data_IF_408767748403
#
_entry.id   IF_408767748403
#
_cell.length_a   1.000
_cell.length_b   1.000
_cell.length_c   1.000
_cell.angle_alpha   90.00
_cell.angle_beta   90.00
_cell.angle_gamma   90.00
#
_symmetry.space_group_name_H-M   'P 1'
#
loop_
_entity.id
_entity.type
_entity.pdbx_description
1 polymer ?
#
# COMPACT_ATOMS: atom_id res chain seq x y z
N UNK A 1 22.59 7.86 -2.25
CA UNK A 1 21.61 7.66 -3.35
C UNK A 1 21.12 9.46 -3.52
N UNK A 2 20.56 9.49 -4.59
CA UNK A 2 19.30 10.53 -4.68
C UNK A 2 17.89 10.37 -5.12
N UNK A 3 17.01 10.45 -4.61
CA UNK A 3 16.01 10.46 -5.64
C UNK A 3 15.57 11.55 -6.65
N UNK A 4 15.39 10.78 -7.62
CA UNK A 4 15.12 11.57 -8.70
C UNK A 4 13.38 11.55 -9.65
N UNK A 5 12.35 12.87 -9.68
CA UNK A 5 11.35 12.96 -10.09
C UNK A 5 10.43 11.81 -11.36
N UNK A 6 11.66 11.40 -12.52
CA UNK A 6 11.60 10.22 -12.98
C UNK A 6 11.01 9.61 -12.63
N UNK A 7 11.24 8.73 -11.43
CA UNK A 7 11.27 7.07 -10.76
C UNK A 7 9.68 8.03 -10.41
N UNK A 8 8.67 8.78 -10.65
CA UNK A 8 7.26 8.68 -10.27
C UNK A 8 6.53 9.06 -11.43
N UNK A 9 5.15 8.88 -11.85
CA UNK A 9 4.50 9.32 -12.81
C UNK A 9 4.26 10.69 -12.71
N UNK A 10 4.37 11.25 -13.91
CA UNK A 10 4.17 12.67 -14.01
C UNK A 10 2.84 13.33 -13.00
N UNK A 11 2.16 12.96 -12.68
CA UNK A 11 0.75 13.12 -11.47
C UNK A 11 1.38 13.48 -10.31
N UNK A 12 2.27 12.85 -9.76
CA UNK A 12 3.29 12.80 -8.66
C UNK A 12 4.14 13.95 -8.02
N UNK A 13 5.09 14.32 -9.56
CA UNK A 13 5.67 15.04 -9.34
C UNK A 13 5.30 16.58 -8.54
N UNK A 14 4.53 16.76 -8.93
CA UNK A 14 4.74 18.07 -7.84
C UNK A 14 4.53 17.90 -6.81
N UNK A 15 3.56 17.11 -5.61
CA UNK A 15 4.02 16.32 -4.71
C UNK A 15 5.60 16.22 -4.17
N UNK A 16 6.17 15.29 -5.32
CA UNK A 16 7.10 14.86 -4.59
C UNK A 16 8.23 16.08 -4.79
N UNK A 17 8.00 16.87 -5.88
CA UNK A 17 9.47 17.83 -5.79
C UNK A 17 9.48 19.23 -4.07
N UNK A 18 8.44 18.87 -3.43
CA UNK A 18 8.45 19.78 -2.69
C UNK A 18 9.07 18.68 -1.31
N UNK A 19 9.26 17.37 -1.51
CA UNK A 19 9.67 16.20 -0.57
C UNK A 19 11.04 16.08 -0.78
N UNK A 20 12.08 16.15 -2.03
CA UNK A 20 12.60 16.10 -2.32
C UNK A 20 13.87 15.60 -1.29
N UNK A 21 14.51 16.75 -0.62
CA UNK A 21 15.27 16.70 0.37
C UNK A 21 15.09 16.07 1.13
N UNK A 22 13.75 15.42 1.97
CA UNK A 22 13.72 14.89 2.86
C UNK A 22 13.76 13.40 2.55
N UNK A 23 13.43 13.15 1.39
CA UNK A 23 13.37 11.63 0.72
C UNK A 23 14.74 11.46 0.73
N UNK A 24 16.05 12.59 -0.13
CA UNK A 24 17.17 12.19 -0.09
C UNK A 24 17.87 11.95 1.33
N UNK A 25 17.50 12.51 2.48
CA UNK A 25 18.12 12.40 3.83
C UNK A 25 17.77 11.13 4.19
N UNK A 26 16.43 10.72 4.21
CA UNK A 26 15.84 8.96 4.68
C UNK A 26 16.71 7.97 3.76
N UNK A 27 17.14 8.69 2.23
CA UNK A 27 17.84 7.10 1.67
C UNK A 27 18.85 7.37 1.44
N UNK A 28 19.91 8.49 1.94
CA UNK A 28 21.48 8.60 2.32
C UNK A 28 21.51 7.48 4.21
N UNK A 29 20.27 7.64 4.46
CA UNK A 29 20.62 6.96 6.03
C UNK A 29 19.88 4.92 5.93
N UNK A 30 20.39 5.02 4.81
CA UNK A 30 19.75 3.83 4.35
C UNK A 30 21.10 2.70 4.33
N UNK A 31 20.68 1.47 4.67
CA UNK A 31 22.38 0.26 3.93
C UNK A 31 21.59 -0.43 2.53
N UNK A 32 22.22 0.42 1.49
CA UNK A 32 21.93 -0.12 0.26
C UNK A 32 21.53 -1.74 -0.17
N UNK A 33 22.36 -2.36 0.55
CA UNK A 33 22.50 -3.75 0.22
C UNK A 33 21.75 -4.89 1.21
N UNK A 34 21.24 -3.95 2.47
CA UNK A 34 20.22 -4.78 3.27
C UNK A 34 18.93 -4.12 3.51
N UNK A 35 18.63 -3.45 2.27
CA UNK A 35 16.95 -3.23 2.40
C UNK A 35 15.85 -3.71 1.40
N UNK A 36 14.99 -3.83 1.97
CA UNK A 36 13.69 -4.62 1.47
C UNK A 36 12.44 -2.92 0.51
N UNK A 37 11.89 -3.27 -0.32
CA UNK A 37 12.20 -3.85 -1.74
C UNK A 37 13.50 -3.23 -2.14
N UNK A 38 14.10 -3.92 -3.12
CA UNK A 38 15.17 -3.33 -3.76
C UNK A 38 15.32 -1.46 -4.12
N UNK A 39 16.10 -1.04 -3.97
CA UNK A 39 16.08 0.55 -4.56
C UNK A 39 14.86 1.25 -5.19
N UNK A 40 15.17 0.34 -6.55
CA UNK A 40 14.59 0.97 -7.69
C UNK A 40 12.84 0.43 -7.63
N UNK A 41 12.80 -0.10 -6.21
CA UNK A 41 11.04 -0.70 -6.00
C UNK A 41 10.39 0.01 -5.04
N UNK A 42 11.35 1.14 -4.35
CA UNK A 42 11.21 1.87 -3.61
C UNK A 42 9.53 2.83 -3.60
N UNK A 43 9.86 3.44 -4.53
CA UNK A 43 8.81 4.27 -5.51
C UNK A 43 8.11 3.44 -6.22
N UNK A 44 7.80 2.46 -6.41
CA UNK A 44 6.87 1.76 -7.31
C UNK A 44 5.53 2.15 -7.34
N UNK A 45 5.11 1.98 -6.11
CA UNK A 45 3.28 2.12 -5.75
C UNK A 45 3.33 3.87 -6.48
N UNK A 46 4.61 4.62 -6.96
CA UNK A 46 4.10 6.10 -7.52
C UNK A 46 4.42 6.41 -9.24
N UNK A 47 4.78 4.94 -9.55
CA UNK A 47 4.89 4.82 -10.83
C UNK A 47 3.78 4.61 -11.65
N UNK A 48 1.82 4.68 -10.70
CA UNK A 48 0.73 4.85 -11.22
C UNK A 48 0.27 6.08 -11.52
N UNK A 49 -0.21 6.34 -11.82
CA UNK A 49 -1.30 7.84 -12.28
C UNK A 49 -1.61 8.09 -10.66
N UNK A 50 -1.57 9.08 -10.01
CA UNK A 50 -2.28 9.42 -8.85
C UNK A 50 -3.97 9.94 -9.55
N UNK A 51 -3.62 10.10 -10.40
CA UNK A 51 -4.89 11.30 -10.96
C UNK A 51 -6.26 9.72 -11.52
N UNK A 52 -5.47 8.63 -11.30
CA UNK A 52 -6.39 7.38 -11.55
C UNK A 52 -6.84 6.74 -10.12
N UNK A 53 -6.06 7.33 -8.80
CA UNK A 53 -6.29 6.82 -7.82
C UNK A 53 -7.40 7.09 -7.15
N UNK A 54 -8.85 5.89 -6.78
CA UNK A 54 -9.57 5.67 -6.33
C UNK A 54 -9.38 5.13 -5.03
N UNK A 55 -8.85 4.63 -4.60
CA UNK A 55 -8.90 3.21 -3.30
C UNK A 55 -7.06 3.59 -2.84
N UNK A 56 -7.18 3.54 -1.65
CA UNK A 56 -5.53 3.31 -1.01
C UNK A 56 -5.97 2.07 -0.15
N UNK A 57 -5.26 1.20 -0.19
CA UNK A 57 -4.71 -0.19 0.88
C UNK A 57 -3.55 0.72 1.42
N UNK A 58 -3.63 1.21 2.85
CA UNK A 58 -2.37 1.15 3.53
C UNK A 58 -2.26 0.05 4.44
N UNK A 59 -0.86 -0.57 4.34
CA UNK A 59 -0.32 -1.23 4.93
C UNK A 59 0.90 -0.47 5.92
N UNK A 60 1.88 -2.15 6.65
CA UNK A 60 2.96 -0.92 7.81
C UNK A 60 4.24 -0.80 7.22
N UNK A 61 5.03 -1.87 6.98
CA UNK A 61 5.86 -1.92 5.91
C UNK A 61 6.37 -3.22 4.94
N UNK A 62 7.21 -3.06 4.01
CA UNK A 62 7.52 -3.95 3.05
C UNK A 62 7.84 -5.40 4.23
N UNK A 63 7.62 -6.60 2.68
CA UNK A 63 8.04 -7.91 3.34
C UNK A 63 9.59 -7.74 4.37
N UNK A 64 9.90 -8.25 4.83
CA UNK A 64 11.34 -8.35 4.88
C UNK A 64 12.48 -9.25 4.56
N UNK A 65 11.61 -10.01 3.92
CA UNK A 65 12.44 -11.29 2.97
C UNK A 65 12.75 -10.80 1.72
N UNK A 66 14.49 -11.46 1.43
CA UNK A 66 15.35 -10.78 0.30
C UNK A 66 14.22 -11.00 -1.11
N UNK A 67 14.37 -9.85 -1.84
CA UNK A 67 13.49 -10.45 -2.84
C UNK A 67 12.20 -10.73 -3.00
N UNK A 68 11.32 -10.52 -1.51
CA UNK A 68 9.26 -10.53 -1.27
C UNK A 68 8.88 -9.31 -1.88
N UNK A 69 9.37 -8.27 -1.22
CA UNK A 69 8.64 -6.89 -1.06
C UNK A 69 8.83 -6.35 -2.74
N UNK A 70 8.09 -5.94 -3.52
CA UNK A 70 8.29 -5.80 -4.81
C UNK A 70 7.81 -3.70 -4.42
N UNK A 71 7.89 -2.92 -3.89
CA UNK A 71 7.80 -1.83 -3.43
C UNK A 71 6.06 -1.46 -3.34
N UNK A 72 4.72 -2.86 -3.74
CA UNK A 72 3.38 -2.00 -3.63
C UNK A 72 3.11 -3.28 -2.02
N UNK A 73 2.69 -2.14 -1.32
CA UNK A 73 1.84 -2.97 -0.20
C UNK A 73 1.57 -4.36 -0.63
N UNK A 74 1.96 -5.50 0.50
CA UNK A 74 0.97 -6.64 0.18
C UNK A 74 1.13 -7.45 -0.98
N UNK A 75 2.24 -6.78 -2.02
CA UNK A 75 2.45 -7.12 -3.05
C UNK A 75 3.70 -8.36 -3.19
N UNK A 76 4.10 -9.40 -3.41
CA UNK A 76 5.36 -10.08 -3.98
C UNK A 76 5.53 -10.29 -5.27
N UNK A 77 6.43 -10.05 -6.28
CA UNK A 77 7.05 -10.94 -7.36
C UNK A 77 7.20 -12.72 -7.42
N UNK A 78 7.32 -13.07 -6.33
CA UNK A 78 7.80 -14.37 -6.19
C UNK A 78 6.99 -14.90 -4.97
N UNK A 79 6.60 -16.61 -5.24
CA UNK A 79 6.35 -17.24 -4.53
C UNK A 79 7.05 -18.10 -3.55
N UNK A 80 6.39 -18.60 -2.47
CA UNK A 80 5.23 -18.85 -2.24
C UNK A 80 4.66 -17.69 -1.81
N UNK A 81 3.15 -17.61 -1.74
CA UNK A 81 1.95 -16.17 -1.48
C UNK A 81 2.44 -15.76 -0.04
N UNK A 82 3.11 -14.48 0.16
CA UNK A 82 3.20 -14.45 1.43
C UNK A 82 2.21 -14.27 2.58
N UNK A 83 2.36 -15.14 3.56
CA UNK A 83 0.85 -15.23 4.67
C UNK A 83 -0.02 -14.15 5.09
N UNK A 84 0.13 -12.88 4.66
CA UNK A 84 -0.78 -11.90 4.73
C UNK A 84 -1.41 -11.92 3.82
N UNK A 85 -1.11 -12.14 2.32
CA UNK A 85 -1.56 -11.99 0.86
C UNK A 85 -2.63 -13.17 1.35
N UNK A 86 -2.04 -14.43 1.81
CA UNK A 86 -2.75 -15.56 1.58
C UNK A 86 -4.27 -15.57 2.11
N UNK A 87 -4.15 -14.48 3.54
CA UNK A 87 -5.48 -13.99 4.12
C UNK A 87 -6.57 -13.14 3.30
N UNK A 88 -5.71 -12.14 2.74
CA UNK A 88 -6.18 -12.00 1.83
C UNK A 88 -7.05 -11.66 0.96
N UNK A 89 -6.06 -12.90 -0.01
CA UNK A 89 -6.97 -13.65 -0.86
C UNK A 89 -8.52 -14.46 -0.08
N UNK A 90 -8.04 -14.96 0.87
CA UNK A 90 -9.27 -15.55 1.59
C UNK A 90 -10.36 -14.76 1.90
N UNK A 91 -10.52 -13.64 1.96
CA UNK A 91 -11.15 -12.79 2.57
C UNK A 91 -11.67 -12.12 0.80
N UNK A 92 -10.99 -12.11 0.13
CA UNK A 92 -11.27 -11.82 -1.00
C UNK A 92 -12.70 -12.89 -1.50
N UNK A 93 -11.70 -14.03 -2.02
CA UNK A 93 -12.89 -15.04 -2.31
C UNK A 93 -14.42 -15.02 -1.72
N UNK A 94 -14.27 -14.58 -0.29
CA UNK A 94 -15.23 -14.80 0.65
C UNK A 94 -16.30 -13.23 -0.02
N UNK A 95 -15.88 -12.49 0.12
CA UNK A 95 -16.62 -11.30 0.15
C UNK A 95 -16.93 -10.81 -1.57
N UNK A 96 -16.33 -11.49 -2.35
CA UNK A 96 -16.32 -10.92 -3.80
C UNK A 96 -16.77 -12.04 -5.01
N UNK A 97 -16.84 -13.29 -4.42
CA UNK A 97 -17.23 -14.69 -4.96
C UNK A 97 -16.22 -15.22 -6.63
N UNK A 98 -15.19 -14.60 -6.35
CA UNK A 98 -14.22 -14.63 -7.30
C UNK A 98 -13.21 -15.74 -6.74
N UNK A 99 -12.85 -16.17 -8.21
CA UNK A 99 -11.38 -17.48 -7.68
C UNK A 99 -10.03 -16.97 -7.20
N UNK A 100 -10.21 -17.70 -6.15
CA UNK A 100 -8.70 -17.51 -5.84
C UNK A 100 -7.91 -17.31 -6.64
N UNK A 101 -6.51 -16.23 -6.47
CA UNK A 101 -5.62 -15.94 -7.01
C UNK A 101 -4.79 -16.82 -6.62
N UNK A 102 -3.66 -17.03 -7.95
CA UNK A 102 -2.60 -17.60 -8.12
C UNK A 102 -1.45 -17.10 -7.93
N UNK A 103 -1.39 -15.92 -8.69
CA UNK A 103 0.00 -14.97 -7.99
C UNK A 103 0.01 -14.06 -6.80
N UNK A 104 0.97 -13.93 -7.00
CA UNK A 104 0.94 -12.96 -5.37
C UNK A 104 1.46 -11.37 -6.31
N UNK A 105 1.22 -11.14 -7.46
CA UNK A 105 1.83 -9.82 -8.12
C UNK A 105 0.36 -9.20 -7.79
N UNK A 106 0.41 -8.04 -7.08
CA UNK A 106 -1.10 -6.93 -7.33
C UNK A 106 -0.92 -5.81 -8.40
N UNK A 107 -0.01 -5.64 -8.99
CA UNK A 107 0.37 -4.91 -10.50
C UNK A 107 -1.24 -4.24 -11.13
N UNK A 108 -2.09 -5.66 -11.39
CA UNK A 108 -3.26 -5.08 -11.90
C UNK A 108 -4.16 -4.46 -11.01
N UNK A 109 -4.16 -4.52 -10.26
CA UNK A 109 -4.93 -3.15 -8.34
C UNK A 109 -4.44 -2.05 -8.75
N UNK A 110 -2.94 -1.92 -8.72
CA UNK A 110 -2.30 -0.38 -9.03
C UNK A 110 -2.68 -0.19 -10.45
N UNK A 111 -3.30 -0.71 -11.31
CA UNK A 111 -3.14 -0.18 -12.66
C UNK A 111 -5.01 0.21 -13.00
N UNK A 112 -5.15 -0.58 -11.97
CA UNK A 112 -6.97 -0.33 -11.71
C UNK A 112 -7.25 1.22 -10.90
N UNK A 113 -6.09 1.65 -10.16
CA UNK A 113 -6.45 2.96 -9.04
C UNK A 113 -6.53 2.62 -8.14
N UNK A 114 -5.57 1.32 -7.51
CA UNK A 114 -5.75 1.23 -6.14
C UNK A 114 -4.14 1.49 -5.65
N UNK A 115 -3.94 2.16 -5.25
CA UNK A 115 -2.78 3.12 -4.43
C UNK A 115 -2.21 1.63 -3.34
N UNK A 116 -1.42 0.86 -3.31
CA UNK A 116 -0.97 0.01 -2.60
C UNK A 116 0.22 0.43 -1.88
N UNK A 117 0.47 1.24 -0.32
CA UNK A 117 1.08 2.00 -0.22
C UNK A 117 1.64 1.68 1.44
N UNK A 118 2.58 1.14 1.41
CA UNK A 118 3.27 1.32 3.29
C UNK A 118 3.26 2.60 3.75
N UNK A 119 2.89 2.32 5.23
CA UNK A 119 3.84 3.30 6.26
C UNK A 119 5.20 3.99 5.89
N UNK A 120 5.63 3.14 5.52
CA UNK A 120 7.33 2.78 5.60
C UNK A 120 7.41 2.30 4.43
N UNK A 121 8.86 3.08 3.77
CA UNK A 121 8.74 2.57 2.27
C UNK A 121 9.72 1.58 2.09
N UNK A 122 10.67 1.16 3.13
CA UNK A 122 11.62 0.29 3.28
C UNK A 122 11.52 -0.21 4.88
N UNK A 123 12.52 -1.14 4.59
CA UNK A 123 12.62 -2.26 6.00
C UNK A 123 14.31 -2.88 6.00
N UNK A 124 14.73 -3.62 6.74
CA UNK A 124 16.02 -4.12 6.72
C UNK A 124 15.59 -5.55 6.13
N UNK A 125 16.52 -6.43 5.13
CA UNK A 125 16.19 -7.59 4.91
C UNK A 125 16.46 -8.53 6.36
N UNK A 126 15.31 -9.55 6.50
CA UNK A 126 15.32 -9.98 7.36
C UNK A 126 14.66 -9.40 9.01
N UNK A 127 14.89 -8.07 8.71
CA UNK A 127 14.11 -7.43 10.06
C UNK A 127 12.75 -6.49 10.01
N UNK A 128 11.73 -6.88 10.61
CA UNK A 128 10.35 -6.04 10.43
C UNK A 128 10.30 -4.68 11.24
N UNK A 129 9.82 -3.63 10.20
CA UNK A 129 10.07 -2.63 10.98
C UNK A 129 11.22 -2.09 11.71
N UNK A 130 12.28 -2.16 10.99
CA UNK A 130 13.72 -1.65 11.46
C UNK A 130 13.50 0.00 10.71
N UNK A 131 13.01 0.05 10.00
CA UNK A 131 13.07 1.85 9.28
C UNK A 131 11.82 2.68 10.30
N UNK A 132 10.99 2.17 10.96
CA UNK A 132 10.13 3.16 11.24
C UNK A 132 10.41 4.49 11.89
N UNK A 133 11.70 4.72 12.48
CA UNK A 133 12.54 6.26 12.77
C UNK A 133 12.94 6.56 11.80
N UNK A 134 13.05 6.07 10.70
CA UNK A 134 14.38 6.71 9.26
C UNK A 134 13.08 7.57 8.49
N UNK A 135 12.03 8.43 8.94
CA UNK A 135 11.49 9.43 7.83
C UNK A 135 10.26 9.42 7.18
N UNK A 136 9.94 7.95 6.95
CA UNK A 136 9.12 7.60 5.93
C UNK A 136 7.89 7.84 6.27
N UNK A 137 7.34 8.13 7.52
CA UNK A 137 5.89 7.86 7.97
C UNK A 137 5.20 9.75 8.08
N UNK A 138 5.88 10.39 8.42
CA UNK A 138 5.98 12.01 7.77
C UNK A 138 5.39 12.10 6.43
N UNK A 139 6.42 11.62 5.25
CA UNK A 139 6.08 11.60 3.94
C UNK A 139 4.70 10.84 3.80
N UNK A 140 4.41 9.59 4.22
CA UNK A 140 3.37 8.75 3.73
C UNK A 140 1.61 9.39 4.32
N UNK A 141 2.09 10.47 5.75
CA UNK A 141 1.24 11.28 6.24
C UNK A 141 0.79 12.47 5.17
N UNK A 142 1.57 12.74 4.65
CA UNK A 142 1.43 13.97 3.54
C UNK A 142 0.67 13.79 2.26
N UNK A 143 1.59 11.93 1.71
CA UNK A 143 0.17 11.57 0.74
C UNK A 143 -1.02 11.44 1.06
N UNK A 144 -1.18 10.83 2.40
CA UNK A 144 -2.56 10.70 2.79
C UNK A 144 -3.68 11.63 2.97
N UNK A 145 -2.95 12.35 3.39
CA UNK A 145 -3.94 13.85 3.47
C UNK A 145 -4.24 14.36 2.04
N UNK A 146 -3.00 14.48 0.90
CA UNK A 146 -3.74 14.74 -0.57
C UNK A 146 -4.60 13.91 -0.62
N UNK A 147 -4.21 12.22 -0.75
CA UNK A 147 -5.23 11.54 -0.99
C UNK A 147 -6.61 11.78 -0.61
N UNK A 148 -7.02 12.24 0.70
CA UNK A 148 -7.87 12.51 1.37
C UNK A 148 -8.68 13.86 0.91
N UNK A 149 -8.34 14.64 0.43
CA UNK A 149 -8.64 15.51 -0.67
C UNK A 149 -9.20 15.34 -1.71
N UNK A 150 -8.66 14.32 -1.91
CA UNK A 150 -9.28 13.42 -3.36
C UNK A 150 -10.71 12.66 -3.31
N UNK A 151 -10.54 12.48 -2.26
CA UNK A 151 -12.09 11.45 -1.93
C UNK A 151 -11.83 10.16 -2.55
N UNK A 152 -10.58 9.99 -1.96
CA UNK A 152 -10.13 8.31 -2.07
C UNK A 152 -11.10 7.32 -1.00
N UNK A 153 -11.25 6.29 -1.36
CA UNK A 153 -11.49 5.25 0.06
C UNK A 153 -10.74 4.47 0.37
N UNK A 154 -10.38 4.89 1.65
CA UNK A 154 -9.25 4.46 2.15
C UNK A 154 -9.51 2.50 3.20
N UNK A 155 -8.57 1.65 2.49
CA UNK A 155 -8.80 0.24 3.21
C UNK A 155 -7.90 0.39 4.35
N UNK A 156 -7.97 0.52 5.62
CA UNK A 156 -7.03 0.85 6.41
C UNK A 156 -7.00 -1.12 7.86
N UNK A 157 -6.18 -1.43 7.37
CA UNK A 157 -5.78 -2.74 7.74
C UNK A 157 -5.00 -2.96 9.03
N UNK A 158 -5.28 -3.17 9.83
CA UNK A 158 -4.14 -2.78 11.61
C UNK A 158 -4.29 -1.50 12.01
N UNK A 159 -3.85 -1.31 13.24
CA UNK A 159 -3.23 -0.45 14.39
C UNK A 159 -3.27 0.62 13.14
N UNK A 160 -1.63 0.29 13.11
CA UNK A 160 -0.80 1.44 12.63
C UNK A 160 -1.83 2.42 10.87
N UNK A 161 -2.43 1.63 9.98
CA UNK A 161 -2.93 2.13 9.35
C UNK A 161 -4.46 2.92 10.12
N UNK A 162 -5.21 2.60 10.80
CA UNK A 162 -6.12 2.80 11.59
C UNK A 162 -5.53 4.55 12.19
N UNK A 163 -4.23 4.72 12.15
CA UNK A 163 -4.06 5.81 12.81
C UNK A 163 -4.52 6.77 11.89
N UNK A 164 -4.43 6.64 10.66
CA UNK A 164 -4.79 8.18 9.48
C UNK A 164 -6.21 7.42 9.34
N UNK A 165 -7.39 6.75 10.25
CA UNK A 165 -8.69 6.86 9.69
C UNK A 165 -9.74 8.06 9.84
N UNK A 166 -9.06 8.87 10.92
CA UNK A 166 -9.32 10.72 10.55
C UNK A 166 -10.02 11.11 9.61
N UNK A 167 -8.65 10.74 8.74
CA UNK A 167 -8.64 11.76 7.49
C UNK A 167 -9.31 11.37 6.41
N UNK A 168 -10.02 10.28 6.40
CA UNK A 168 -11.16 9.87 5.50
C UNK A 168 -12.38 9.88 5.65
N UNK A 169 -13.04 10.36 4.96
CA UNK A 169 -14.54 10.47 5.27
C UNK A 169 -14.71 8.97 4.81
N UNK A 170 -14.45 8.67 3.57
CA UNK A 170 -14.75 7.30 3.31
C UNK A 170 -13.58 6.13 3.54
N UNK A 171 -14.18 5.23 4.65
CA UNK A 171 -12.92 4.48 4.84
C UNK A 171 -13.52 2.80 5.01
N UNK A 172 -12.66 1.99 5.02
CA UNK A 172 -12.91 0.36 5.59
C UNK A 172 -11.83 0.52 6.66
N UNK A 173 -12.31 0.25 7.88
CA UNK A 173 -11.28 -0.43 8.80
C UNK A 173 -11.63 -1.99 9.17
N UNK A 174 -10.50 -2.55 9.86
CA UNK A 174 -10.40 -4.07 10.22
C UNK A 174 -9.10 -4.43 10.50
N UNK A 175 -8.82 -5.43 11.39
CA UNK A 175 -7.99 -5.80 11.80
C UNK A 175 -6.51 -6.02 10.99
N UNK A 176 -5.48 -6.51 10.63
CA UNK A 176 -4.32 -6.36 9.95
C UNK A 176 -4.33 -8.23 9.53
N UNK A 177 -4.23 -8.20 8.38
CA UNK A 177 -4.66 -9.53 7.72
C UNK A 177 -3.31 -10.90 7.73
N UNK A 178 -2.59 -9.95 8.80
CA UNK A 178 -1.74 -11.29 9.37
C UNK A 178 -2.33 -12.22 9.94
N UNK A 179 -1.37 -13.38 9.79
CA UNK A 179 -1.93 -15.09 10.66
C UNK A 179 -1.87 -14.47 12.36
N UNK A 180 -1.39 -13.77 13.03
CA UNK A 180 -1.29 -13.25 14.51
C UNK A 180 -2.98 -12.58 14.52
N UNK A 181 -3.66 -11.80 13.94
CA UNK A 181 -4.70 -10.95 13.74
C UNK A 181 -5.67 -11.25 12.87
N UNK A 182 -5.74 -11.59 11.76
CA UNK A 182 -7.05 -11.98 10.73
C UNK A 182 -8.07 -12.35 11.67
N UNK A 183 -7.90 -13.48 12.11
CA UNK A 183 -9.07 -14.01 13.24
C UNK A 183 -9.99 -12.64 13.79
N UNK A 184 -9.27 -11.65 14.22
CA UNK A 184 -9.60 -10.72 15.37
C UNK A 184 -10.49 -10.05 14.66
N UNK A 185 -11.05 -9.77 13.40
CA UNK A 185 -11.88 -9.25 12.52
C UNK A 185 -11.48 -8.44 11.35
N UNK A 186 -10.43 -9.36 10.59
CA UNK A 186 -10.28 -9.05 9.24
C UNK A 186 -11.11 -9.41 8.11
N UNK A 187 -11.01 -11.08 8.73
CA UNK A 187 -12.23 -12.30 8.51
C UNK A 187 -13.38 -11.88 8.36
N UNK A 188 -14.28 -11.62 7.25
CA UNK A 188 -15.90 -11.07 7.34
C UNK A 188 -15.67 -9.52 7.40
N UNK A 189 -14.66 -8.94 7.18
CA UNK A 189 -14.77 -7.06 6.94
C UNK A 189 -15.13 -6.49 5.78
N UNK A 190 -14.90 -7.78 4.33
CA UNK A 190 -15.82 -7.32 3.46
C UNK A 190 -14.98 -5.96 2.57
N UNK A 191 -14.08 -5.75 2.44
CA UNK A 191 -13.42 -4.53 2.40
C UNK A 191 -13.65 -4.12 0.63
N UNK A 192 -13.62 -5.27 -0.10
CA UNK A 192 -13.29 -4.61 -1.33
C UNK A 192 -14.74 -4.40 -1.64
N UNK A 193 -16.05 -5.61 -1.37
CA UNK A 193 -17.51 -4.93 -1.54
C UNK A 193 -17.53 -3.48 -1.42
N UNK A 194 -17.26 -3.34 0.65
CA UNK A 194 -17.53 -2.06 0.83
C UNK A 194 -17.21 -0.95 0.25
N UNK A 195 -15.78 -0.81 -0.28
CA UNK A 195 -15.06 0.28 -0.99
C UNK A 195 -15.50 0.70 -2.24
N UNK A 196 -16.12 -0.98 -3.31
CA UNK A 196 -17.12 0.16 -4.39
C UNK A 196 -17.98 0.34 -4.30
N UNK A 197 -18.91 0.05 -2.92
CA UNK A 197 -20.02 0.65 -2.45
C UNK A 197 -19.86 2.36 -2.31
N UNK A 198 -19.31 2.22 -1.80
CA UNK A 198 -18.82 4.02 -1.26
C UNK A 198 -18.00 4.86 -2.27
N UNK A 199 -17.65 3.94 -3.23
CA UNK A 199 -16.96 4.58 -4.41
C UNK A 199 -18.07 4.70 -5.29
N UNK A 200 -19.41 3.79 -5.76
CA UNK A 200 -21.01 4.23 -6.28
C UNK A 200 -21.38 5.12 -5.64
N UNK A 201 -21.81 5.11 -4.52
CA UNK A 201 -22.21 6.04 -3.76
C UNK A 201 -21.68 7.54 -3.74
N UNK A 202 -20.10 7.80 -4.26
CA UNK A 202 -19.83 9.22 -4.49
C UNK A 202 -19.46 9.51 -5.86
N UNK A 203 -20.32 8.68 -6.72
CA UNK A 203 -20.28 8.46 -8.41
C UNK A 203 -19.14 8.52 -8.91
N UNK A 204 -18.48 7.88 -8.24
CA UNK A 204 -16.69 6.88 -9.27
C UNK A 204 -17.33 5.64 -9.56
N UNK A 205 -16.50 5.12 -10.50
CA UNK A 205 -16.54 3.63 -10.81
C UNK A 205 -16.45 2.74 -9.67
N UNK A 206 -16.43 1.71 -9.67
CA UNK A 206 -16.17 0.43 -8.71
C UNK A 206 -15.10 0.17 -9.55
N UNK A 207 -13.70 -0.47 -8.60
CA UNK A 207 -12.49 -0.99 -8.97
C UNK A 207 -12.92 -2.62 -9.25
N UNK A 208 -12.85 -2.51 -10.41
CA UNK A 208 -12.21 -4.33 -10.85
C UNK A 208 -11.50 -4.93 -10.39
N UNK A 209 -11.58 -5.76 -8.76
CA UNK A 209 -10.66 -6.53 -8.57
C UNK A 209 -10.28 -7.60 -8.80
N UNK A 210 -10.56 -8.13 -9.72
CA UNK A 210 -10.19 -9.46 -10.62
C UNK A 210 -8.97 -9.66 -10.64
N UNK A 211 -8.01 -10.53 -10.36
CA UNK A 211 -6.70 -10.84 -10.72
C UNK A 211 -6.41 -11.80 -11.56
#
# INVERSE_FOLDING_TARGET
>A
MSFSLEEVHPSWRPFFAEHVGAIDEILSSLDDQEISPSRENIFRAFTFSLDNVRVLILGQDPYPGHGVADGLAFSSPSLPIPASLRNIYKEYVEDLTLPIPTSADLTAWAERGVLLLNRTLTTSTGERNAHLSKGWSPLTLSIAQLLAGRDVVAILWGNSARELAPLFKNRVESAHPSPLSARRGFFGSKPFSAANKMLEETGKEPIDWKL
#
